data_IF_181766525261
#
_entry.id   IF_181766525261
#
_cell.length_a   1.000
_cell.length_b   1.000
_cell.length_c   1.000
_cell.angle_alpha   90.00
_cell.angle_beta   90.00
_cell.angle_gamma   90.00
#
_symmetry.space_group_name_H-M   'P 1'
#
loop_
_entity.id
_entity.type
_entity.pdbx_description
1 polymer ?
#
# COMPACT_ATOMS: atom_id res chain seq x y z
N UNK A 1 -26.27 -23.31 9.85
CA UNK A 1 -25.80 -22.85 9.75
C UNK A 1 -24.74 -23.02 10.86
N UNK A 2 -23.46 -23.28 10.32
CA UNK A 2 -22.48 -23.56 11.61
C UNK A 2 -21.65 -21.96 12.29
N UNK A 3 -21.57 -22.22 13.50
CA UNK A 3 -20.74 -21.02 14.20
C UNK A 3 -19.71 -20.40 13.12
N UNK A 4 -18.72 -20.91 12.66
CA UNK A 4 -17.80 -20.99 12.19
C UNK A 4 -18.02 -20.31 10.56
N UNK A 5 -18.85 -20.69 9.79
CA UNK A 5 -19.33 -20.65 9.00
C UNK A 5 -19.50 -18.92 8.51
N UNK A 6 -20.29 -18.67 9.69
CA UNK A 6 -21.09 -17.62 9.93
C UNK A 6 -20.17 -16.60 10.35
N UNK A 7 -19.23 -16.83 11.04
CA UNK A 7 -18.05 -15.61 11.43
C UNK A 7 -17.42 -15.45 9.94
N UNK A 8 -16.94 -16.00 9.03
CA UNK A 8 -16.63 -15.78 8.00
C UNK A 8 -17.20 -15.02 6.93
N UNK A 9 -18.73 -15.49 7.84
CA UNK A 9 -19.67 -14.67 6.30
C UNK A 9 -19.54 -13.19 7.35
N UNK A 10 -19.91 -12.88 8.06
CA UNK A 10 -19.41 -11.78 8.66
C UNK A 10 -18.14 -10.82 8.24
N UNK A 11 -17.11 -11.61 8.62
CA UNK A 11 -15.39 -11.17 8.62
C UNK A 11 -15.51 -10.70 6.55
N UNK A 12 -16.20 -11.61 5.57
CA UNK A 12 -16.16 -10.95 5.00
C UNK A 12 -17.08 -9.83 4.71
N UNK A 13 -18.63 -10.31 4.86
CA UNK A 13 -18.93 -8.61 4.90
C UNK A 13 -18.74 -7.10 5.34
N UNK A 14 -17.90 -7.54 6.40
CA UNK A 14 -17.09 -6.72 7.05
C UNK A 14 -15.93 -6.26 6.42
N UNK A 15 -15.42 -6.80 5.52
CA UNK A 15 -14.43 -6.73 4.68
C UNK A 15 -14.67 -5.77 3.33
N UNK A 16 -15.77 -6.15 2.71
CA UNK A 16 -16.50 -5.27 1.95
C UNK A 16 -17.09 -3.83 2.19
N UNK A 17 -17.85 -3.87 3.30
CA UNK A 17 -18.09 -2.68 3.86
C UNK A 17 -17.80 -1.71 4.82
N UNK A 18 -16.97 -2.17 5.31
CA UNK A 18 -15.91 -1.55 6.42
C UNK A 18 -16.67 -1.39 8.12
N UNK A 19 -18.26 -1.34 7.54
CA UNK A 19 -18.95 -1.30 8.84
C UNK A 19 -20.37 -2.31 8.47
N UNK A 20 -20.81 -3.09 9.16
CA UNK A 20 -21.66 -4.05 9.30
C UNK A 20 -22.90 -3.89 9.89
N UNK A 21 -23.77 -3.57 10.13
CA UNK A 21 -25.29 -3.38 10.84
C UNK A 21 -25.75 -5.12 11.30
N UNK A 22 -25.71 -4.86 12.96
CA UNK A 22 -26.43 -6.13 13.19
C UNK A 22 -27.82 -6.91 12.99
N UNK A 23 -28.94 -6.06 12.09
CA UNK A 23 -30.15 -6.13 11.54
C UNK A 23 -29.71 -6.55 10.24
N UNK A 24 -28.68 -6.08 9.41
CA UNK A 24 -28.61 -6.31 7.81
C UNK A 24 -28.21 -7.75 7.69
N UNK A 25 -27.25 -8.14 9.03
CA UNK A 25 -26.33 -9.54 8.96
C UNK A 25 -27.36 -10.43 9.27
N UNK A 26 -28.14 -9.99 10.31
CA UNK A 26 -29.24 -11.36 10.71
C UNK A 26 -30.25 -11.55 9.52
N UNK A 27 -31.00 -10.52 8.57
CA UNK A 27 -31.43 -10.93 7.71
C UNK A 27 -30.61 -11.94 6.50
N UNK A 28 -29.42 -11.02 6.60
CA UNK A 28 -28.45 -12.15 5.17
C UNK A 28 -28.02 -13.49 5.40
N UNK A 29 -27.89 -13.88 6.77
CA UNK A 29 -27.71 -14.68 7.30
C UNK A 29 -28.64 -15.41 7.52
N UNK A 30 -30.04 -15.23 8.03
CA UNK A 30 -31.01 -15.74 8.57
C UNK A 30 -31.41 -16.40 9.99
N UNK A 31 -30.61 -15.01 10.82
CA UNK A 31 -30.44 -15.72 11.97
C UNK A 31 -30.73 -14.58 13.15
N UNK A 32 -31.23 -14.63 14.46
CA UNK A 32 -32.08 -13.80 15.21
C UNK A 32 -30.71 -12.32 15.63
N UNK A 33 -31.32 -11.33 15.72
CA UNK A 33 -30.10 -10.37 16.81
C UNK A 33 -29.33 -10.49 17.75
N UNK A 34 -29.75 -11.27 18.21
CA UNK A 34 -29.17 -11.90 19.84
C UNK A 34 -27.80 -12.80 19.05
N UNK A 35 -27.93 -13.73 18.45
CA UNK A 35 -27.18 -14.46 17.78
C UNK A 35 -25.96 -13.82 17.17
N UNK A 36 -26.43 -12.39 16.18
CA UNK A 36 -25.27 -11.98 15.51
C UNK A 36 -24.53 -11.43 16.56
N UNK A 37 -25.26 -10.68 17.89
CA UNK A 37 -24.22 -10.26 18.67
C UNK A 37 -23.46 -10.96 19.46
N UNK A 38 -23.84 -12.09 19.76
CA UNK A 38 -23.07 -13.22 20.11
C UNK A 38 -21.40 -13.36 19.07
N UNK A 39 -21.98 -13.51 18.03
CA UNK A 39 -21.24 -13.82 17.26
C UNK A 39 -20.01 -12.25 16.79
N UNK A 40 -20.52 -11.43 17.43
CA UNK A 40 -20.12 -9.86 17.18
C UNK A 40 -18.63 -9.59 18.29
N UNK A 41 -19.39 -10.29 19.36
CA UNK A 41 -18.74 -10.26 20.73
C UNK A 41 -17.61 -11.51 20.24
N UNK A 42 -18.14 -12.43 20.66
CA UNK A 42 -16.60 -13.82 19.74
C UNK A 42 -15.76 -13.45 19.09
N UNK A 43 -16.38 -12.68 17.94
CA UNK A 43 -15.12 -12.08 16.60
C UNK A 43 -14.18 -11.10 17.52
N UNK A 44 -14.75 -9.94 18.57
CA UNK A 44 -14.11 -9.00 19.10
C UNK A 44 -13.31 -9.58 20.02
N UNK A 45 -13.96 -10.51 20.87
CA UNK A 45 -12.93 -11.02 21.91
C UNK A 45 -11.47 -11.68 21.02
N UNK A 46 -11.61 -12.42 19.97
CA UNK A 46 -10.47 -12.69 18.75
C UNK A 46 -9.39 -11.57 18.63
N UNK A 47 -10.35 -10.70 18.54
CA UNK A 47 -9.08 -9.26 18.20
C UNK A 47 -9.53 -9.41 16.52
N UNK A 48 -10.81 -9.59 15.79
CA UNK A 48 -11.06 -9.63 14.61
C UNK A 48 -11.90 -8.15 14.16
N UNK A 49 -11.86 -7.61 14.75
CA UNK A 49 -13.32 -6.59 14.47
C UNK A 49 -13.45 -5.80 15.91
N UNK A 50 -14.07 -4.49 16.16
CA UNK A 50 -14.35 -3.81 16.98
C UNK A 50 -15.88 -3.93 16.45
N UNK A 51 -16.30 -3.96 17.50
CA UNK A 51 -18.16 -3.62 17.76
C UNK A 51 -17.99 -2.21 18.38
N UNK A 52 -19.49 -1.61 17.50
CA UNK A 52 -19.72 0.14 17.44
C UNK A 52 -21.57 -0.45 18.13
N UNK A 53 -22.38 0.56 18.19
CA UNK A 53 -23.86 0.63 18.40
C UNK A 53 -24.60 0.17 17.39
N UNK A 54 -24.98 -1.01 17.43
CA UNK A 54 -25.74 -1.59 16.73
C UNK A 54 -25.33 -2.26 15.31
N UNK A 55 -23.65 -2.58 15.46
CA UNK A 55 -23.14 -3.46 14.34
C UNK A 55 -21.72 -3.83 14.79
N UNK A 56 -20.93 -3.45 14.12
CA UNK A 56 -19.16 -3.92 13.83
C UNK A 56 -18.84 -3.13 12.78
N UNK A 57 -17.38 -3.16 12.99
CA UNK A 57 -16.44 -2.14 11.97
C UNK A 57 -15.66 -3.10 12.26
N UNK A 58 -14.45 -2.85 11.15
CA UNK A 58 -12.90 -3.06 11.01
C UNK A 58 -12.45 -2.74 12.32
N UNK A 59 -11.42 -3.25 13.15
CA UNK A 59 -10.51 -3.37 13.58
C UNK A 59 -9.67 -2.14 13.24
N UNK A 60 -10.11 -0.78 13.27
CA UNK A 60 -9.01 0.63 12.81
C UNK A 60 -7.70 0.22 14.05
N UNK A 61 -6.79 -0.23 13.95
CA UNK A 61 -5.95 0.04 14.61
C UNK A 61 -5.79 1.17 14.17
N UNK A 62 -5.19 2.21 14.99
CA UNK A 62 -5.21 3.86 14.56
C UNK A 62 -3.75 3.63 14.39
N UNK A 63 -2.94 2.60 14.35
CA UNK A 63 -1.29 2.54 14.29
C UNK A 63 -0.96 1.03 13.24
N UNK A 64 -1.73 0.38 12.60
CA UNK A 64 -1.79 -0.49 11.92
C UNK A 64 -2.00 -0.59 10.39
N UNK A 65 -1.28 -1.00 9.15
CA UNK A 65 -1.32 -0.67 7.88
C UNK A 65 -2.31 -1.94 7.26
N UNK A 66 -3.56 -1.12 7.23
CA UNK A 66 -4.80 -2.24 6.38
C UNK A 66 -4.29 -3.09 5.32
N UNK A 67 -4.74 -4.27 5.27
CA UNK A 67 -4.03 -5.70 4.71
C UNK A 67 -4.18 -5.25 3.38
N UNK A 68 -3.30 -5.21 2.47
CA UNK A 68 -3.21 -4.32 1.21
C UNK A 68 -4.20 -4.80 0.72
N UNK A 69 -4.82 -5.67 0.50
CA UNK A 69 -6.49 -5.90 -0.22
C UNK A 69 -7.58 -4.48 0.21
N UNK A 70 -7.43 -4.46 1.39
CA UNK A 70 -8.10 -2.97 2.11
C UNK A 70 -7.86 -1.97 1.32
N UNK A 71 -6.65 -1.92 1.29
CA UNK A 71 -6.00 -0.76 0.76
C UNK A 71 -6.23 -0.01 -1.31
N UNK A 72 -6.10 -1.52 -1.74
CA UNK A 72 -6.67 -1.33 -3.47
C UNK A 72 -7.88 -1.02 -2.99
N UNK A 73 -8.87 -1.64 -2.68
CA UNK A 73 -10.17 -1.37 -2.74
C UNK A 73 -10.45 0.49 -1.88
N UNK A 74 -9.62 1.04 -1.62
CA UNK A 74 -9.53 2.18 -1.06
C UNK A 74 -9.31 2.86 -2.59
N UNK A 75 -9.85 4.18 -2.04
CA UNK A 75 -9.27 4.86 -3.74
C UNK A 75 -8.61 4.00 -5.24
N UNK A 76 -9.50 2.95 -5.25
CA UNK A 76 -9.13 2.17 -6.57
C UNK A 76 -8.21 3.07 -7.61
N UNK A 77 -9.59 4.62 -7.94
CA UNK A 77 -9.42 5.02 -9.22
C UNK A 77 -8.64 6.02 -9.66
N UNK A 78 -8.16 6.43 -8.28
CA UNK A 78 -7.46 7.25 -7.80
C UNK A 78 -5.75 6.92 -8.00
N UNK A 79 -5.85 5.68 -7.46
CA UNK A 79 -4.47 4.64 -7.60
C UNK A 79 -4.32 4.59 -9.07
N UNK A 80 -5.52 4.36 -9.83
CA UNK A 80 -4.98 3.70 -11.30
C UNK A 80 -4.65 4.64 -12.18
N UNK A 81 -4.95 5.75 -11.83
CA UNK A 81 -4.68 7.53 -12.17
C UNK A 81 -3.75 7.73 -11.75
N UNK A 82 -3.12 7.53 -10.82
CA UNK A 82 -1.53 7.53 -10.80
C UNK A 82 -0.21 6.86 -10.83
N UNK A 83 -0.97 5.77 -11.07
CA UNK A 83 -0.19 4.76 -12.38
C UNK A 83 -0.29 4.90 -13.26
N UNK A 84 -1.16 4.98 -14.11
CA UNK A 84 -1.12 5.83 -15.45
C UNK A 84 -0.17 6.58 -15.18
N UNK A 85 -0.46 7.57 -14.87
CA UNK A 85 0.84 8.91 -14.90
C UNK A 85 2.56 7.99 -14.52
N UNK A 86 2.07 8.03 -13.71
CA UNK A 86 3.78 7.09 -13.17
C UNK A 86 4.38 5.98 -14.92
N UNK A 87 3.77 5.17 -15.56
CA UNK A 87 3.73 4.67 -16.26
C UNK A 87 4.75 5.22 -17.55
N UNK A 88 3.85 6.69 -17.90
CA UNK A 88 4.44 7.51 -18.73
C UNK A 88 5.69 7.66 -18.72
N UNK A 89 6.48 7.77 -17.23
CA UNK A 89 7.52 8.31 -16.66
C UNK A 89 8.73 6.65 -17.11
N UNK A 90 8.53 5.89 -17.57
CA UNK A 90 8.64 4.64 -17.69
C UNK A 90 9.41 4.89 -19.01
N UNK A 91 10.73 3.85 -19.81
CA UNK A 91 10.75 3.50 -20.92
C UNK A 91 11.24 2.34 -21.19
N UNK A 92 11.09 2.04 -22.54
CA UNK A 92 11.85 0.54 -23.03
C UNK A 92 13.35 0.06 -22.68
N UNK A 93 13.51 -0.99 -21.79
CA UNK A 93 14.42 -1.31 -21.33
C UNK A 93 15.27 -0.64 -19.61
N UNK A 94 14.13 0.03 -19.06
CA UNK A 94 14.63 0.54 -17.97
C UNK A 94 14.36 -0.67 -16.88
N UNK A 95 15.47 -0.48 -15.90
CA UNK A 95 15.63 -1.19 -14.74
C UNK A 95 14.87 -0.67 -12.97
N UNK A 96 14.26 -1.11 -13.24
CA UNK A 96 12.73 -0.59 -12.25
C UNK A 96 13.12 -1.06 -10.44
N UNK A 97 13.64 -0.73 -9.77
CA UNK A 97 13.37 -1.33 -7.86
C UNK A 97 11.46 -0.53 -8.22
N UNK A 98 10.92 -1.40 -7.90
CA UNK A 98 9.40 -1.06 -7.46
C UNK A 98 9.05 -1.89 -5.53
N UNK A 99 9.12 -0.86 -4.81
CA UNK A 99 8.22 -1.39 -3.44
C UNK A 99 6.89 -1.65 -3.12
N UNK A 100 7.08 -2.48 -2.41
CA UNK A 100 5.61 -3.33 -2.05
C UNK A 100 4.20 -1.60 -1.35
N UNK A 101 3.49 -1.83 -2.24
CA UNK A 101 2.65 -0.82 -1.77
C UNK A 101 1.05 -0.97 -2.74
N UNK A 102 0.23 -0.44 -2.06
CA UNK A 102 -1.52 -0.55 -3.50
C UNK A 102 -0.94 0.35 -4.70
N UNK A 103 -0.82 1.17 -4.07
CA UNK A 103 -0.62 2.27 -5.97
C UNK A 103 0.80 1.66 -6.23
N UNK A 104 2.04 1.15 -5.72
CA UNK A 104 2.71 0.55 -6.69
C UNK A 104 2.50 -0.81 -7.47
N UNK A 105 1.73 -1.34 -7.20
CA UNK A 105 0.51 -2.57 -7.01
C UNK A 105 -0.36 -2.33 -8.39
N UNK A 106 -0.61 -1.14 -8.38
CA UNK A 106 -1.48 -0.80 -9.59
C UNK A 106 -0.75 -0.17 -10.91
N UNK A 107 0.66 0.54 -10.52
CA UNK A 107 1.74 0.62 -11.78
C UNK A 107 2.14 -0.61 -12.10
N UNK A 108 2.32 -2.08 -11.14
CA UNK A 108 2.63 -3.49 -11.76
C UNK A 108 1.36 -3.94 -12.30
N UNK A 109 -0.13 -3.56 -12.27
CA UNK A 109 -0.88 -4.08 -13.42
C UNK A 109 -0.40 -3.50 -14.50
N UNK A 110 -0.10 -2.46 -14.71
CA UNK A 110 -0.37 -1.44 -16.45
C UNK A 110 0.97 -2.02 -16.75
N UNK A 111 1.91 -2.24 -16.26
CA UNK A 111 3.42 -2.57 -17.19
C UNK A 111 3.17 -4.45 -17.72
N UNK A 112 4.12 -4.42 -19.20
CA UNK A 112 4.51 -5.24 -19.44
C UNK A 112 3.86 -5.27 -21.07
N UNK A 113 3.80 -4.07 -21.36
CA UNK A 113 3.86 -3.62 -23.15
C UNK A 113 4.98 -3.86 -23.89
N UNK A 114 6.54 -3.37 -22.82
CA UNK A 114 7.29 -3.31 -23.59
C UNK A 114 8.51 -4.02 -22.55
N UNK A 115 9.73 -4.20 -23.04
CA UNK A 115 10.94 -4.71 -22.62
C UNK A 115 11.20 -4.05 -20.96
N UNK A 116 11.01 -4.35 -19.99
CA UNK A 116 11.75 -4.01 -19.00
C UNK A 116 12.26 -5.15 -17.76
N UNK A 117 12.79 -4.45 -17.23
CA UNK A 117 13.55 -5.33 -15.66
C UNK A 117 12.82 -4.89 -14.55
N UNK A 118 11.76 -5.42 -13.92
CA UNK A 118 11.87 -5.20 -12.63
C UNK A 118 11.94 -5.65 -11.21
N UNK A 119 12.73 -4.93 -10.21
CA UNK A 119 13.49 -5.56 -8.91
C UNK A 119 12.19 -5.27 -7.90
N UNK A 120 11.94 -5.88 -7.37
CA UNK A 120 11.11 -5.95 -5.91
C UNK A 120 11.42 -7.13 -5.07
N UNK A 121 10.89 -6.61 -3.69
CA UNK A 121 10.83 -7.33 -2.56
C UNK A 121 9.15 -8.04 -2.35
N UNK A 122 8.17 -7.35 -2.43
CA UNK A 122 6.88 -8.08 -2.65
C UNK A 122 6.03 -8.92 -3.47
N UNK A 123 5.70 -10.45 -2.78
CA UNK A 123 5.20 -10.95 -3.30
C UNK A 123 4.00 -11.22 -4.31
N UNK A 124 3.14 -9.90 -4.07
CA UNK A 124 1.80 -9.88 -4.73
C UNK A 124 2.69 -8.66 -5.89
N UNK A 125 3.15 -8.37 -5.93
CA UNK A 125 4.08 -7.23 -6.99
C UNK A 125 4.80 -8.28 -7.38
N UNK A 126 5.17 -9.39 -7.24
CA UNK A 126 6.35 -10.11 -8.32
C UNK A 126 5.12 -11.43 -8.64
N UNK A 127 3.84 -11.35 -7.99
CA UNK A 127 3.00 -12.53 -8.67
C UNK A 127 2.26 -11.87 -10.28
N UNK A 128 2.16 -10.73 -9.87
CA UNK A 128 1.18 -9.60 -10.69
C UNK A 128 1.90 -9.60 -12.02
N UNK A 129 3.59 -9.68 -12.11
CA UNK A 129 4.65 -9.55 -13.48
C UNK A 129 4.73 -10.71 -13.97
N UNK A 130 4.48 -11.84 -13.29
CA UNK A 130 4.84 -13.19 -13.30
C UNK A 130 4.31 -14.15 -14.76
N UNK A 131 3.50 -13.62 -15.56
CA UNK A 131 3.02 -13.87 -16.46
C UNK A 131 3.22 -12.92 -17.55
N UNK A 132 3.95 -11.51 -17.48
CA UNK A 132 4.23 -10.71 -17.94
C UNK A 132 5.13 -10.84 -19.19
N UNK A 133 5.34 -11.56 -19.94
CA UNK A 133 6.55 -11.90 -20.90
C UNK A 133 7.41 -10.92 -21.11
N UNK A 134 7.36 -9.98 -21.31
CA UNK A 134 7.82 -8.96 -21.75
C UNK A 134 9.07 -8.06 -20.44
N UNK A 135 8.69 -8.79 -19.17
CA UNK A 135 8.98 -8.22 -17.90
C UNK A 135 10.23 -9.08 -17.61
N UNK A 136 11.13 -8.88 -17.84
CA UNK A 136 11.89 -9.51 -16.62
C UNK A 136 11.94 -9.71 -14.96
N UNK A 137 11.56 -10.21 -14.36
CA UNK A 137 11.32 -10.36 -12.99
C UNK A 137 12.47 -10.75 -11.63
N UNK A 138 13.11 -10.09 -11.37
CA UNK A 138 13.78 -10.24 -10.51
C UNK A 138 12.86 -10.08 -8.91
N UNK A 139 13.17 -10.98 -7.82
CA UNK A 139 12.32 -11.23 -6.64
C UNK A 139 13.68 -11.27 -5.57
N UNK A 140 13.70 -9.72 -5.06
CA UNK A 140 14.83 -9.75 -3.95
C UNK A 140 13.96 -10.82 -2.41
N UNK A 141 14.85 -12.35 -2.47
CA UNK A 141 14.70 -13.14 -1.14
C UNK A 141 14.33 -12.15 -0.05
N UNK A 142 13.83 -13.59 1.10
CA UNK A 142 13.94 -12.94 2.48
C UNK A 142 12.97 -13.75 3.21
N UNK A 143 12.93 -13.66 4.31
CA UNK A 143 11.42 -13.77 5.34
C UNK A 143 10.26 -12.67 5.32
N UNK A 144 9.19 -13.22 5.35
CA UNK A 144 8.05 -12.72 4.93
C UNK A 144 7.39 -12.36 6.88
N UNK A 145 7.45 -11.10 7.25
CA UNK A 145 7.11 -10.66 8.46
C UNK A 145 5.57 -10.10 8.85
N UNK A 146 4.88 -10.63 9.45
CA UNK A 146 3.46 -10.02 9.47
C UNK A 146 2.34 -10.38 8.81
N UNK A 147 1.90 -9.35 7.96
CA UNK A 147 0.44 -9.55 7.10
C UNK A 147 0.94 -8.87 5.84
N UNK A 148 2.68 -8.03 5.77
CA UNK A 148 2.94 -7.56 4.38
C UNK A 148 3.18 -8.31 3.37
N UNK A 149 2.92 -8.08 2.17
CA UNK A 149 3.81 -9.00 1.06
C UNK A 149 5.10 -8.86 0.83
N UNK A 150 5.80 -7.71 1.66
CA UNK A 150 6.78 -7.85 1.12
C UNK A 150 8.15 -9.04 2.28
N UNK A 151 9.31 -9.07 1.65
CA UNK A 151 10.10 -10.08 2.00
C UNK A 151 11.14 -9.05 2.36
N UNK A 152 11.73 -9.63 3.41
CA UNK A 152 13.11 -8.28 4.23
C UNK A 152 14.15 -9.71 4.86
N UNK A 153 15.52 -9.12 4.37
CA UNK A 153 16.45 -10.29 5.48
C UNK A 153 18.05 -9.76 4.89
N UNK A 154 19.16 -10.02 5.73
CA UNK A 154 20.57 -9.68 5.17
C UNK A 154 21.00 -9.67 3.86
N UNK A 155 20.17 -11.05 2.92
CA UNK A 155 20.39 -11.26 1.38
C UNK A 155 20.34 -10.42 0.50
N UNK A 156 18.68 -9.69 0.95
CA UNK A 156 17.93 -8.86 0.37
C UNK A 156 18.13 -7.50 -0.04
N UNK A 157 19.09 -6.85 1.99
CA UNK A 157 20.32 -5.86 2.14
C UNK A 157 21.27 -5.82 1.39
N UNK A 158 22.57 -6.76 1.09
CA UNK A 158 23.17 -6.98 0.30
C UNK A 158 22.95 -6.46 -0.85
N UNK A 159 21.73 -7.14 -1.28
CA UNK A 159 21.96 -7.41 -2.80
C UNK A 159 21.32 -5.79 -3.38
N UNK A 160 20.85 -4.65 -2.24
CA UNK A 160 20.22 -3.36 -2.66
C UNK A 160 21.95 -2.86 -2.60
N UNK A 161 22.77 -3.31 -2.37
CA UNK A 161 24.21 -2.38 -1.95
C UNK A 161 25.01 -2.55 -3.70
N UNK A 162 24.47 -3.87 -3.95
CA UNK A 162 25.22 -4.41 -5.72
C UNK A 162 24.28 -3.45 -7.00
N UNK A 163 22.91 -3.52 -6.22
CA UNK A 163 22.33 -3.37 -7.75
C UNK A 163 22.47 -1.49 -8.12
N UNK A 164 22.02 -1.05 -8.90
CA UNK A 164 21.90 -0.20 -9.71
C UNK A 164 20.87 0.39 -10.62
N UNK A 165 19.69 0.82 -10.41
CA UNK A 165 18.41 0.61 -11.10
C UNK A 165 17.98 2.29 -11.84
N UNK A 166 17.75 2.41 -12.79
CA UNK A 166 17.04 3.56 -13.55
C UNK A 166 15.72 4.17 -12.79
N UNK A 167 15.01 3.55 -12.51
CA UNK A 167 14.26 4.56 -11.23
C UNK A 167 13.50 3.56 -10.20
N UNK A 168 12.98 4.49 -9.17
CA UNK A 168 12.50 3.54 -8.48
C UNK A 168 11.12 4.09 -7.90
N UNK A 169 10.13 3.57 -7.71
CA UNK A 169 8.82 3.44 -7.29
C UNK A 169 8.69 3.00 -5.63
N UNK A 170 8.03 4.36 -4.71
CA UNK A 170 7.95 4.18 -3.78
C UNK A 170 6.11 4.48 -3.28
N UNK A 171 5.91 3.77 -2.59
CA UNK A 171 4.63 4.18 -1.55
C UNK A 171 5.00 4.43 -0.17
N UNK A 172 4.06 5.51 0.46
CA UNK A 172 4.41 5.31 2.14
C UNK A 172 2.91 5.32 3.09
N UNK A 173 3.25 5.59 4.27
CA UNK A 173 2.05 5.13 5.24
C UNK A 173 1.88 7.02 5.41
N UNK A 174 2.61 7.82 5.44
CA UNK A 174 2.36 8.95 5.66
C UNK A 174 3.16 10.05 5.18
N UNK A 175 3.19 11.22 4.63
CA UNK A 175 4.21 11.85 4.15
C UNK A 175 3.91 13.80 4.90
N UNK A 176 4.25 14.16 5.58
CA UNK A 176 4.23 15.70 5.63
C UNK A 176 5.66 16.32 5.90
N UNK A 177 5.50 17.61 5.72
CA UNK A 177 6.50 18.73 5.31
C UNK A 177 7.78 18.84 6.34
N UNK A 178 7.52 18.65 7.75
CA UNK A 178 8.20 18.86 8.64
C UNK A 178 9.11 16.84 8.91
N UNK A 179 8.47 16.24 8.81
CA UNK A 179 8.82 14.65 9.26
C UNK A 179 9.50 13.59 7.68
N UNK A 180 8.70 14.54 6.60
CA UNK A 180 9.27 13.62 5.11
C UNK A 180 7.99 12.37 5.00
N UNK A 181 8.89 11.32 4.78
CA UNK A 181 8.18 10.35 4.40
C UNK A 181 7.85 8.78 5.79
N UNK A 182 7.18 8.55 5.77
CA UNK A 182 7.33 7.98 7.29
C UNK A 182 6.23 6.17 6.94
N UNK A 183 7.02 5.33 7.57
CA UNK A 183 6.02 4.04 7.99
C UNK A 183 6.01 3.37 9.32
N UNK A 184 5.16 2.84 9.28
CA UNK A 184 4.55 2.48 10.60
C UNK A 184 5.84 1.26 11.51
N UNK A 185 6.54 0.30 10.57
CA UNK A 185 7.69 -0.38 10.71
C UNK A 185 8.77 -0.11 10.51
N UNK A 186 9.80 -0.17 11.58
CA UNK A 186 11.42 -0.63 11.46
C UNK A 186 11.93 -1.07 10.23
N UNK A 187 11.73 -2.49 10.09
CA UNK A 187 11.88 -3.24 8.98
C UNK A 187 11.93 -2.82 7.73
N UNK A 188 10.35 -2.24 7.53
CA UNK A 188 10.17 -1.38 6.39
C UNK A 188 10.96 -0.38 5.81
N UNK A 189 11.11 0.85 7.16
CA UNK A 189 11.92 2.07 6.84
C UNK A 189 13.39 1.65 6.70
N UNK A 190 14.04 0.58 6.82
CA UNK A 190 15.07 0.66 6.84
C UNK A 190 15.57 -0.06 5.23
N UNK A 191 14.87 -1.06 4.97
CA UNK A 191 14.42 -1.76 3.55
C UNK A 191 14.50 -0.02 2.56
N UNK A 192 13.31 0.81 2.81
CA UNK A 192 13.01 1.75 2.14
C UNK A 192 14.48 2.92 1.96
N UNK A 193 15.55 2.86 3.22
CA UNK A 193 16.29 3.90 2.94
C UNK A 193 17.34 3.44 2.62
N UNK A 194 17.62 1.67 2.62
CA UNK A 194 18.72 1.42 1.67
C UNK A 194 17.97 1.30 -0.05
N UNK A 195 17.18 0.97 0.07
CA UNK A 195 16.78 1.19 -1.72
C UNK A 195 16.69 2.24 -2.25
N UNK A 196 16.68 3.38 -1.67
CA UNK A 196 16.64 5.04 -2.34
C UNK A 196 18.25 5.08 -2.81
N UNK A 197 19.34 4.24 -2.64
CA UNK A 197 20.79 4.25 -2.70
C UNK A 197 20.61 3.75 -3.94
N UNK A 198 19.75 2.77 -4.57
CA UNK A 198 19.70 2.25 -5.36
C UNK A 198 19.44 3.11 -6.95
N UNK A 199 19.13 4.42 -7.05
CA UNK A 199 19.02 5.16 -7.81
C UNK A 199 18.83 6.68 -7.51
N UNK A 200 19.16 7.38 -8.81
CA UNK A 200 18.89 9.13 -8.58
C UNK A 200 17.67 9.38 -8.95
N UNK A 201 17.01 8.85 -9.35
CA UNK A 201 15.29 8.49 -9.70
C UNK A 201 14.57 8.09 -9.02
N UNK A 202 13.95 8.47 -8.12
CA UNK A 202 12.85 8.01 -6.90
C UNK A 202 11.68 8.79 -7.33
N UNK A 203 10.83 8.50 -7.79
CA UNK A 203 9.01 8.67 -7.65
C UNK A 203 8.05 7.98 -6.68
N UNK A 204 7.46 9.07 -5.58
CA UNK A 204 6.70 8.50 -4.84
C UNK A 204 5.22 8.60 -5.34
N UNK A 205 4.56 7.13 -5.28
CA UNK A 205 3.05 7.12 -5.78
C UNK A 205 2.29 7.20 -4.37
N UNK A 206 1.39 8.01 -4.22
CA UNK A 206 0.32 8.69 -2.78
C UNK A 206 -0.53 9.19 -3.38
N UNK A 207 -1.71 8.51 -2.74
CA UNK A 207 -2.96 9.38 -2.92
C UNK A 207 -3.12 10.55 -1.63
N UNK A 208 -3.93 11.79 -2.17
CA UNK A 208 -3.88 12.86 -1.47
C UNK A 208 -4.00 12.52 0.40
N UNK A 209 -4.91 11.12 0.45
CA UNK A 209 -5.17 10.83 1.74
C UNK A 209 -3.87 11.18 2.92
N UNK A 210 -2.51 10.69 2.26
CA UNK A 210 -1.15 10.38 2.87
C UNK A 210 -0.65 11.27 3.09
N UNK A 211 -0.91 12.78 2.58
CA UNK A 211 -0.38 13.90 3.25
C UNK A 211 -0.75 14.24 4.61
N UNK A 212 -0.29 15.73 5.25
CA UNK A 212 0.15 15.66 6.51
C UNK A 212 -0.48 14.71 7.26
N UNK A 213 -0.29 14.03 7.10
CA UNK A 213 -0.23 12.28 8.37
C UNK A 213 1.17 11.73 8.29
N UNK A 214 1.64 11.64 9.47
CA UNK A 214 2.89 10.95 10.01
C UNK A 214 2.62 9.35 10.41
N UNK A 215 3.34 8.42 10.06
CA UNK A 215 3.51 7.60 10.65
C UNK A 215 4.39 7.29 11.94
N UNK A 216 4.80 5.93 12.08
CA UNK A 216 5.62 5.98 13.44
C UNK A 216 7.54 6.45 13.08
N UNK A 217 7.99 5.68 12.24
CA UNK A 217 9.45 5.71 11.21
C UNK A 217 9.57 6.29 10.44
N UNK A 218 10.03 7.04 10.33
CA UNK A 218 10.68 8.00 9.24
C UNK A 218 11.38 7.68 8.55
N UNK A 219 11.45 7.25 6.84
CA UNK A 219 12.58 6.51 6.60
C UNK A 219 13.49 7.40 5.11
N UNK A 220 13.06 8.82 4.88
CA UNK A 220 13.17 9.50 3.95
C UNK A 220 12.77 11.39 4.20
N UNK A 221 13.67 12.09 3.33
CA UNK A 221 12.94 13.45 3.46
C UNK A 221 12.51 13.63 2.16
N UNK A 222 11.59 14.61 2.32
CA UNK A 222 10.81 15.49 1.02
C UNK A 222 12.11 15.34 -0.37
N UNK A 223 13.62 15.98 -0.07
CA UNK A 223 14.60 16.17 -0.88
C UNK A 223 15.16 14.85 -1.16
N UNK A 224 14.66 13.67 -0.77
CA UNK A 224 14.83 12.34 -1.00
C UNK A 224 14.44 12.27 -2.06
N UNK A 225 13.37 12.43 -2.94
CA UNK A 225 12.33 12.53 -3.69
C UNK A 225 12.72 13.08 -5.49
N UNK A 226 12.40 12.74 -6.65
CA UNK A 226 12.19 13.86 -7.70
C UNK A 226 11.36 14.17 -7.96
N UNK A 227 10.42 13.50 -7.56
CA UNK A 227 9.00 13.29 -8.10
C UNK A 227 8.14 12.73 -6.78
N UNK A 228 6.82 13.08 -7.07
CA UNK A 228 5.79 12.65 -6.06
C UNK A 228 4.43 12.75 -7.63
N UNK A 229 4.04 11.94 -7.61
CA UNK A 229 2.60 11.79 -8.39
C UNK A 229 1.44 11.53 -7.49
N UNK A 230 0.37 12.19 -7.09
CA UNK A 230 -0.40 12.02 -6.46
C UNK A 230 -2.09 12.66 -7.21
N UNK A 231 -3.33 12.73 -6.96
CA UNK A 231 -4.09 13.48 -7.31
C UNK A 231 -4.53 14.52 -6.61
N UNK A 232 -5.65 15.40 -7.21
CA UNK A 232 -5.29 16.70 -7.00
C UNK A 232 -6.59 17.22 -6.02
N UNK A 233 -6.72 16.40 -4.90
CA UNK A 233 -7.05 16.65 -4.01
C UNK A 233 -5.88 16.88 -2.66
N UNK A 234 -4.68 16.95 -3.33
CA UNK A 234 -3.88 17.37 -2.98
C UNK A 234 -3.73 18.65 -1.86
N UNK A 235 -3.43 18.82 -0.66
CA UNK A 235 -4.09 20.18 -0.11
C UNK A 235 -2.82 21.63 -0.76
N UNK A 236 -3.34 22.61 -0.77
CA UNK A 236 -2.59 23.57 -1.67
C UNK A 236 -1.20 23.58 -0.64
N UNK A 237 -0.66 23.60 -0.06
CA UNK A 237 0.34 23.85 1.29
C UNK A 237 1.10 23.13 1.20
N UNK A 238 0.47 21.52 1.25
CA UNK A 238 1.65 20.58 1.04
C UNK A 238 2.41 20.57 -0.69
N UNK A 239 1.17 20.83 -1.91
CA UNK A 239 1.51 21.03 -3.10
C UNK A 239 2.58 22.21 -3.22
N UNK A 240 2.48 23.44 -2.82
CA UNK A 240 3.83 24.46 -2.74
C UNK A 240 4.54 24.02 -2.01
N UNK A 241 4.63 23.46 -1.08
CA UNK A 241 5.95 23.19 -0.06
C UNK A 241 6.97 22.45 -0.36
N UNK A 242 6.16 21.30 -0.77
CA UNK A 242 6.99 20.42 -1.98
C UNK A 242 7.97 20.72 -3.09
N UNK A 243 7.17 21.63 -3.97
CA UNK A 243 7.83 22.03 -5.29
C UNK A 243 8.54 23.49 -4.76
N UNK A 244 8.49 23.86 -3.60
CA UNK A 244 9.39 24.94 -2.96
C UNK A 244 10.92 24.26 -2.92
N UNK A 245 10.78 22.56 -2.25
CA UNK A 245 11.98 21.85 -1.43
C UNK A 245 12.64 20.98 -3.30
N UNK A 246 11.52 21.36 -4.71
CA UNK A 246 12.74 21.14 -5.69
C UNK A 246 12.07 19.79 -6.28
N UNK A 247 11.01 19.44 -5.46
CA UNK A 247 10.71 17.89 -5.89
C UNK A 247 9.10 18.56 -6.80
N UNK A 248 9.34 17.66 -7.54
CA UNK A 248 8.42 17.99 -8.52
C UNK A 248 7.09 16.88 -8.08
N UNK A 249 5.66 18.04 -8.42
CA UNK A 249 4.54 17.19 -7.97
C UNK A 249 3.55 17.39 -9.30
N UNK A 250 3.66 15.92 -9.48
CA UNK A 250 2.28 15.58 -10.70
C UNK A 250 1.14 15.34 -9.96
N UNK A 251 0.21 16.09 -10.90
CA UNK A 251 -1.49 15.93 -10.21
C UNK A 251 -2.04 15.06 -11.38
N UNK A 252 -2.80 14.19 -10.73
CA UNK A 252 -3.78 13.44 -11.54
C UNK A 252 -5.19 13.92 -11.43
N UNK A 253 -5.95 13.93 -12.45
CA UNK A 253 -7.40 14.44 -12.08
C UNK A 253 -7.77 12.91 -12.66
N UNK A 254 -9.57 12.76 -11.97
CA UNK A 254 -9.94 11.12 -12.30
C UNK A 254 -11.51 11.48 -13.19
#
# INVERSE_FOLDING_TARGET
MLSVERHEKILNELDKQTIVKVSYLSHLLQVTDKTIRIDLETLENRGLLKRIHGGATILEEENSILPIKKRQLQHSDVKDAIAREALLTIKENDTLLIDGGSSTLALAHLLGDFPISVITNDIKLAYELLNKEKVQLMMVGGTRIGTSGSLFGAEASDLLDRIRVNKIFFGTTGISIENGLTVLNGIHADWKRKALTCSNHVTLLADSSKFQKDALIKFASIEDLNQVITDDQIDKESYNKINERGVKVTRVSL
#
